data_IF_132410477559
#
_entry.id   IF_132410477559
#
_cell.length_a   1.000
_cell.length_b   1.000
_cell.length_c   1.000
_cell.angle_alpha   90.00
_cell.angle_beta   90.00
_cell.angle_gamma   90.00
#
_symmetry.space_group_name_H-M   'P 1'
#
loop_
_entity.id
_entity.type
_entity.pdbx_description
1 polymer ?
#
# COMPACT_ATOMS: atom_id res chain seq x y z
N UNK A 1 -18.66 2.76 -5.40
CA UNK A 1 -17.78 3.35 -4.69
C UNK A 1 -16.26 2.80 -5.10
N UNK A 2 -16.09 3.10 -6.29
CA UNK A 2 -14.17 3.10 -6.17
C UNK A 2 -13.88 3.83 -5.09
N UNK A 3 -12.33 3.83 -5.15
CA UNK A 3 -11.37 4.64 -4.65
C UNK A 3 -11.05 6.15 -5.58
N UNK A 4 -11.13 7.20 -5.22
CA UNK A 4 -10.29 8.16 -6.49
C UNK A 4 -8.84 7.23 -6.87
N UNK A 5 -8.86 7.62 -8.05
CA UNK A 5 -7.29 7.08 -8.28
C UNK A 5 -6.56 7.44 -7.62
N UNK A 6 -6.20 9.23 -6.90
CA UNK A 6 -5.14 9.40 -6.70
C UNK A 6 -5.29 8.81 -5.50
N UNK A 7 -6.06 8.40 -4.53
CA UNK A 7 -5.94 7.79 -3.16
C UNK A 7 -5.44 6.62 -3.38
N UNK A 8 -5.93 5.34 -4.67
CA UNK A 8 -5.21 4.44 -4.60
C UNK A 8 -3.78 4.06 -5.21
N UNK A 9 -3.63 5.39 -5.66
CA UNK A 9 -1.80 5.50 -5.71
C UNK A 9 -1.20 6.07 -4.62
N UNK A 10 -1.72 6.63 -3.41
CA UNK A 10 -1.07 6.90 -2.23
C UNK A 10 -1.38 5.80 -1.47
N UNK A 11 -2.06 4.61 -1.44
CA UNK A 11 -2.44 3.75 -0.70
C UNK A 11 -1.03 2.63 -1.09
N UNK A 12 -0.62 2.81 -2.78
CA UNK A 12 0.09 1.62 -3.06
C UNK A 12 1.24 2.45 -2.97
N UNK A 13 1.74 3.48 -2.82
CA UNK A 13 3.06 3.93 -2.26
C UNK A 13 3.05 4.31 -0.77
N UNK A 14 2.46 3.91 -0.08
CA UNK A 14 2.08 3.69 1.19
C UNK A 14 2.81 1.83 1.60
N UNK A 15 1.89 1.06 0.68
CA UNK A 15 2.63 -0.57 0.88
C UNK A 15 3.78 -0.84 0.20
N UNK A 16 4.26 -0.12 -0.62
CA UNK A 16 5.44 -0.76 -1.32
C UNK A 16 6.55 -0.38 -0.72
N UNK A 17 7.41 -1.13 0.06
CA UNK A 17 8.70 -0.90 1.04
C UNK A 17 9.54 -0.66 -0.62
N UNK A 18 10.31 -1.35 -1.42
CA UNK A 18 11.22 -1.74 -2.51
C UNK A 18 10.35 -2.17 -3.64
N UNK A 19 11.07 -1.75 -4.43
CA UNK A 19 10.86 -2.28 -5.49
C UNK A 19 12.30 -2.84 -6.61
N UNK A 20 12.82 -3.72 -6.64
CA UNK A 20 14.00 -4.71 -7.30
C UNK A 20 13.60 -4.79 -8.95
N UNK A 21 13.82 -3.93 -9.72
CA UNK A 21 13.73 -3.97 -11.13
C UNK A 21 15.28 -4.39 -12.11
N UNK A 22 14.94 -5.75 -12.64
CA UNK A 22 15.70 -6.22 -13.38
C UNK A 22 15.16 -6.84 -15.00
N UNK A 23 16.25 -7.48 -15.99
CA UNK A 23 16.23 -7.66 -17.07
C UNK A 23 14.93 -8.98 -17.24
N UNK A 24 14.70 -9.60 -16.26
CA UNK A 24 13.52 -10.41 -16.16
C UNK A 24 12.61 -10.61 -15.43
N UNK A 25 12.10 -8.45 -15.15
CA UNK A 25 11.05 -8.74 -14.35
C UNK A 25 10.90 -7.33 -13.10
N UNK A 26 9.86 -7.51 -12.40
CA UNK A 26 9.96 -6.94 -11.50
C UNK A 26 9.74 -7.81 -9.35
N UNK A 27 10.62 -7.21 -8.72
CA UNK A 27 10.25 -7.72 -7.13
C UNK A 27 9.73 -6.53 -6.85
N UNK A 28 8.79 -6.71 -5.82
CA UNK A 28 7.83 -5.82 -5.17
C UNK A 28 7.80 -6.20 -3.27
N UNK A 29 8.72 -5.67 -2.88
CA UNK A 29 8.38 -5.68 -1.91
C UNK A 29 7.29 -4.93 -0.56
N UNK A 30 6.41 -5.75 -0.03
CA UNK A 30 5.41 -4.59 0.72
C UNK A 30 5.64 -4.70 2.37
N UNK A 31 5.30 -3.22 2.76
CA UNK A 31 5.47 -3.25 4.33
C UNK A 31 4.09 -3.98 4.46
N UNK A 32 4.32 -5.17 5.22
CA UNK A 32 3.49 -5.59 5.50
C UNK A 32 3.10 -5.70 6.87
N UNK A 33 3.71 -5.04 8.27
CA UNK A 33 3.75 -4.96 9.49
C UNK A 33 2.65 -3.39 9.57
N UNK A 34 3.05 -2.66 8.56
CA UNK A 34 2.55 -1.35 8.70
C UNK A 34 0.96 -1.40 8.74
N UNK A 35 0.96 -2.35 7.56
CA UNK A 35 -0.36 -2.54 6.73
C UNK A 35 -1.53 -2.53 7.82
N UNK A 36 -1.36 -4.04 8.91
CA UNK A 36 -2.47 -4.20 9.79
C UNK A 36 -2.77 -3.06 10.65
N UNK A 37 -1.82 -2.40 10.81
CA UNK A 37 -1.64 -1.52 11.91
C UNK A 37 -2.69 -0.19 11.30
N UNK A 38 -2.33 -0.04 10.25
CA UNK A 38 -3.02 0.78 8.80
C UNK A 38 -4.54 0.69 9.26
N UNK A 39 -5.07 -0.36 8.81
CA UNK A 39 -6.02 -0.97 8.08
C UNK A 39 -7.12 -0.86 9.96
N UNK A 40 -6.05 -0.89 10.91
CA UNK A 40 -6.85 -0.38 12.45
C UNK A 40 -7.56 0.74 12.20
N UNK A 41 -6.52 2.39 12.35
CA UNK A 41 -6.33 2.75 12.34
C UNK A 41 -7.96 3.57 10.82
N UNK A 42 -7.30 3.08 9.82
CA UNK A 42 -8.49 3.41 9.07
C UNK A 42 -9.85 2.99 9.33
N UNK A 43 -10.28 1.67 10.16
CA UNK A 43 -11.51 1.44 10.80
C UNK A 43 -11.81 2.24 12.41
N UNK A 44 -10.78 2.36 12.81
CA UNK A 44 -11.20 3.60 14.19
C UNK A 44 -11.48 5.20 13.62
N UNK A 45 -11.41 5.29 12.73
CA UNK A 45 -11.51 6.50 12.10
C UNK A 45 -12.93 6.73 11.09
N UNK A 46 -13.48 5.57 11.06
CA UNK A 46 -14.30 5.58 10.44
C UNK A 46 -15.64 5.25 11.26
N UNK A 47 -15.03 4.77 12.40
CA UNK A 47 -16.36 4.77 13.80
C UNK A 47 -16.73 6.30 13.97
#
# INVERSE_FOLDING_TARGET
DELFPAEQARIVQLLVERVDIGLGGLDVHLRIDGLSGLVREMREAAA
#
